data_IF_305840521322
#
_entry.id   IF_305840521322
#
_cell.length_a   1.000
_cell.length_b   1.000
_cell.length_c   1.000
_cell.angle_alpha   90.00
_cell.angle_beta   90.00
_cell.angle_gamma   90.00
#
_symmetry.space_group_name_H-M   'P 1'
#
loop_
_entity.id
_entity.type
_entity.pdbx_description
1 polymer ?
#
# COMPACT_ATOMS: atom_id res chain seq x y z
N UNK A 1 -0.44 -23.31 -23.75
CA UNK A 1 -0.46 -22.37 -24.53
C UNK A 1 -0.86 -21.46 -23.18
N UNK A 2 -0.38 -20.29 -22.63
CA UNK A 2 -1.15 -19.50 -21.71
C UNK A 2 -1.62 -18.34 -22.14
N UNK A 3 -3.17 -18.25 -21.19
CA UNK A 3 -4.05 -16.89 -22.02
C UNK A 3 -3.59 -15.67 -22.11
N UNK A 4 -3.67 -14.90 -22.78
CA UNK A 4 -2.85 -13.28 -22.96
C UNK A 4 -2.85 -12.53 -21.84
N UNK A 5 -4.72 -12.95 -21.30
CA UNK A 5 -4.88 -12.34 -19.98
C UNK A 5 -4.02 -12.67 -18.57
N UNK A 6 -3.49 -13.68 -18.62
CA UNK A 6 -2.56 -14.60 -17.85
C UNK A 6 -1.38 -13.76 -17.46
N UNK A 7 -0.89 -13.75 -18.82
CA UNK A 7 0.59 -12.72 -19.65
C UNK A 7 0.56 -11.58 -18.93
N UNK A 8 -0.78 -10.54 -19.46
CA UNK A 8 -0.90 -9.34 -18.60
C UNK A 8 -0.68 -9.16 -17.29
N UNK A 9 -1.33 -9.85 -16.48
CA UNK A 9 -1.18 -10.23 -14.66
C UNK A 9 -0.23 -10.46 -14.80
N UNK A 10 0.87 -11.46 -14.58
CA UNK A 10 2.06 -11.63 -14.36
C UNK A 10 2.89 -10.86 -14.58
N UNK A 11 3.07 -9.92 -15.31
CA UNK A 11 3.76 -8.42 -15.88
C UNK A 11 3.40 -7.37 -15.33
N UNK A 12 2.06 -7.41 -14.52
CA UNK A 12 2.00 -6.45 -13.30
C UNK A 12 2.23 -6.97 -12.08
N UNK A 13 2.12 -7.62 -11.67
CA UNK A 13 2.74 -8.35 -10.48
C UNK A 13 4.52 -8.25 -10.26
N UNK A 14 4.91 -8.62 -11.29
CA UNK A 14 6.38 -8.25 -11.60
C UNK A 14 6.74 -6.78 -11.39
N UNK A 15 6.03 -5.72 -11.73
CA UNK A 15 6.13 -4.47 -11.43
C UNK A 15 6.28 -3.71 -10.31
N UNK A 16 5.49 -4.55 -8.97
CA UNK A 16 5.26 -4.50 -7.65
C UNK A 16 6.50 -5.06 -7.14
N UNK A 17 7.33 -4.11 -6.47
CA UNK A 17 8.48 -4.82 -4.90
C UNK A 17 7.97 -6.18 -4.36
N UNK A 18 7.13 -6.45 -4.02
CA UNK A 18 6.44 -7.64 -3.54
C UNK A 18 6.78 -8.87 -4.43
N UNK A 19 6.34 -8.58 -5.42
CA UNK A 19 6.50 -9.90 -6.39
C UNK A 19 7.39 -9.79 -7.07
N UNK A 20 8.22 -8.63 -7.84
CA UNK A 20 9.56 -8.58 -8.15
C UNK A 20 10.45 -9.36 -8.30
N UNK A 21 10.55 -10.50 -6.83
CA UNK A 21 11.77 -11.62 -7.50
C UNK A 21 10.66 -12.92 -7.38
N UNK A 22 9.89 -12.87 -7.56
CA UNK A 22 9.16 -14.19 -7.72
C UNK A 22 8.92 -14.44 -9.30
N UNK A 23 9.77 -16.02 -9.77
CA UNK A 23 9.61 -16.01 -11.51
C UNK A 23 8.56 -16.01 -11.85
N UNK A 24 8.68 -15.78 -13.19
CA UNK A 24 7.36 -16.06 -14.12
C UNK A 24 6.78 -17.72 -13.66
N UNK A 25 7.58 -18.41 -13.73
CA UNK A 25 7.12 -20.01 -13.76
C UNK A 25 6.90 -20.23 -12.48
N UNK A 26 6.56 -19.31 -11.32
CA UNK A 26 6.22 -19.47 -9.78
C UNK A 26 4.70 -18.81 -10.16
N UNK A 27 4.88 -17.49 -10.51
CA UNK A 27 3.54 -16.78 -10.99
C UNK A 27 2.61 -17.09 -11.62
N UNK A 28 2.76 -17.71 -13.00
CA UNK A 28 1.79 -18.23 -14.11
C UNK A 28 0.72 -19.25 -13.28
N UNK A 29 1.33 -20.19 -12.57
CA UNK A 29 -0.31 -21.16 -12.06
C UNK A 29 -1.04 -20.47 -10.74
N UNK A 30 -0.35 -19.32 -9.99
CA UNK A 30 -1.30 -18.73 -9.19
C UNK A 30 -2.20 -17.53 -9.59
N UNK A 31 -1.63 -16.92 -11.40
CA UNK A 31 -2.39 -16.06 -12.27
C UNK A 31 -3.19 -16.89 -12.64
N UNK A 32 -3.58 -17.90 -12.72
CA UNK A 32 -4.80 -18.85 -13.10
C UNK A 32 -5.63 -18.98 -12.39
N UNK A 33 -4.95 -19.56 -11.38
CA UNK A 33 -5.98 -20.38 -10.45
C UNK A 33 -6.46 -19.51 -9.13
N UNK A 34 -5.67 -18.33 -8.60
CA UNK A 34 -5.99 -17.54 -7.46
C UNK A 34 -6.05 -16.14 -7.82
N UNK A 35 -5.97 -15.43 -8.86
CA UNK A 35 -6.12 -14.59 -9.55
C UNK A 35 -7.38 -13.72 -10.23
N UNK A 36 -8.01 -13.15 -9.85
CA UNK A 36 -9.35 -12.14 -10.73
C UNK A 36 -8.45 -10.91 -11.03
N UNK A 37 -9.10 -10.33 -12.48
CA UNK A 37 -8.95 -9.02 -12.58
C UNK A 37 -10.14 -7.99 -12.90
N UNK A 38 -10.32 -7.21 -12.30
CA UNK A 38 -11.81 -6.30 -11.88
C UNK A 38 -11.46 -5.04 -12.17
N UNK A 39 -12.43 -4.21 -13.15
CA UNK A 39 -12.16 -2.98 -13.33
C UNK A 39 -13.44 -2.14 -12.99
N UNK A 40 -12.89 -1.27 -11.85
CA UNK A 40 -13.81 -0.19 -11.58
C UNK A 40 -13.67 1.07 -12.01
N UNK A 41 -14.72 1.41 -12.41
CA UNK A 41 -15.47 2.98 -12.64
C UNK A 41 -15.37 4.32 -11.28
N UNK A 42 -14.72 5.28 -12.29
CA UNK A 42 -14.77 6.46 -11.17
C UNK A 42 -15.83 6.28 -9.91
N UNK A 43 -15.07 6.94 -8.67
CA UNK A 43 -15.85 6.94 -7.74
C UNK A 43 -16.96 5.31 -7.03
N UNK A 44 -16.22 4.29 -7.58
CA UNK A 44 -16.89 3.15 -7.28
C UNK A 44 -16.02 2.24 -5.88
N UNK A 45 -16.67 1.87 -5.03
CA UNK A 45 -16.04 0.69 -4.10
C UNK A 45 -15.05 -0.18 -4.81
N UNK A 46 -14.25 -0.16 -4.53
CA UNK A 46 -12.89 -1.31 -5.12
C UNK A 46 -13.30 -2.30 -3.63
N UNK A 47 -12.88 -2.10 -2.46
CA UNK A 47 -12.63 -2.71 -1.25
C UNK A 47 -13.41 -1.86 0.00
N UNK A 48 -14.33 -3.18 0.65
CA UNK A 48 -14.98 -2.55 1.68
C UNK A 48 -14.76 -2.92 3.44
N UNK A 49 -15.11 -2.53 3.83
CA UNK A 49 -15.00 -2.94 5.38
C UNK A 49 -15.94 -4.39 5.64
N UNK A 50 -16.95 -4.02 4.43
CA UNK A 50 -18.22 -5.47 4.83
C UNK A 50 -17.67 -6.31 3.41
N UNK A 51 -16.12 -6.61 3.40
CA UNK A 51 -15.45 -7.30 2.17
C UNK A 51 -14.83 -8.32 3.30
N UNK A 52 -15.77 -9.84 2.91
CA UNK A 52 -15.12 -10.77 4.04
C UNK A 52 -14.37 -11.68 3.57
N UNK A 53 -14.55 -11.52 1.87
CA UNK A 53 -12.77 -12.30 1.76
C UNK A 53 -11.71 -11.82 1.77
N UNK A 54 -10.43 -12.77 2.00
CA UNK A 54 -9.71 -12.42 2.54
C UNK A 54 -8.53 -12.28 1.14
N UNK A 55 -7.71 -11.42 0.74
CA UNK A 55 -7.39 -11.11 -0.56
C UNK A 55 -5.83 -10.39 -0.80
N UNK A 56 -5.42 -10.13 -1.23
CA UNK A 56 -4.09 -8.99 -1.93
C UNK A 56 -4.56 -8.42 -2.71
N UNK A 57 -5.19 -7.03 -3.11
CA UNK A 57 -5.59 -6.30 -4.18
C UNK A 57 -4.38 -5.61 -4.47
N UNK A 58 -3.70 -5.39 -6.05
CA UNK A 58 -2.91 -4.88 -6.79
C UNK A 58 -3.39 -3.60 -7.35
N UNK A 59 -2.97 -2.67 -7.46
CA UNK A 59 -3.73 -1.34 -8.46
C UNK A 59 -2.95 -1.60 -9.73
N UNK A 60 -3.26 -2.57 -11.11
CA UNK A 60 -2.78 -2.57 -12.21
C UNK A 60 -2.25 -1.24 -12.97
N UNK A 61 -3.51 -0.52 -13.33
CA UNK A 61 -4.01 0.86 -13.37
C UNK A 61 -5.04 1.32 -13.19
N UNK A 62 -4.31 2.23 -13.10
CA UNK A 62 -5.55 4.28 -12.48
C UNK A 62 -4.84 4.64 -11.15
N UNK A 63 -5.79 5.12 -10.27
CA UNK A 63 -5.77 5.75 -8.85
C UNK A 63 -7.16 5.58 -7.97
N UNK A 64 -6.69 5.15 -6.29
CA UNK A 64 -7.86 4.69 -5.41
C UNK A 64 -7.32 6.11 -4.26
N UNK A 65 -7.73 6.06 -3.45
CA UNK A 65 -8.52 6.89 -2.56
C UNK A 65 -8.70 5.61 -0.77
N UNK A 66 -7.86 5.58 -0.14
CA UNK A 66 -8.11 4.56 1.09
C UNK A 66 -8.74 5.89 2.21
N UNK A 67 -10.07 5.24 2.35
CA UNK A 67 -10.91 5.98 2.89
C UNK A 67 -11.16 5.37 4.60
N UNK A 68 -11.24 6.71 5.33
CA UNK A 68 -12.22 6.07 6.57
C UNK A 68 -13.02 6.89 7.06
N UNK A 69 -14.39 6.29 6.82
CA UNK A 69 -15.25 6.98 6.88
C UNK A 69 -15.38 7.69 5.73
N UNK A 70 -15.43 9.45 5.84
CA UNK A 70 -15.62 10.21 5.28
C UNK A 70 -13.95 10.99 4.69
N UNK A 71 -13.22 10.12 5.76
CA UNK A 71 -11.64 11.63 5.54
C UNK A 71 -11.12 10.39 4.75
N UNK A 72 -10.03 10.67 3.32
CA UNK A 72 -9.21 10.19 2.58
C UNK A 72 -7.56 10.11 3.71
N UNK A 73 -7.31 9.28 3.54
CA UNK A 73 -6.26 8.76 4.54
C UNK A 73 -4.95 8.50 4.12
N UNK A 74 -5.45 8.21 2.48
CA UNK A 74 -4.04 7.63 2.11
C UNK A 74 -4.66 7.49 0.06
N UNK A 75 -3.71 7.92 -0.32
CA UNK A 75 -3.83 7.41 -1.76
C UNK A 75 -3.21 6.14 -2.50
N UNK A 76 -3.75 6.03 -3.21
CA UNK A 76 -3.47 4.15 -4.04
C UNK A 76 -2.76 4.54 -5.50
N UNK A 77 -1.65 4.32 -6.25
CA UNK A 77 -1.37 4.13 -7.46
C UNK A 77 -1.21 2.90 -7.86
N UNK A 78 -1.05 2.96 -9.59
CA UNK A 78 -0.64 1.59 -10.38
C UNK A 78 0.73 1.25 -9.57
N UNK A 79 0.58 -0.05 -9.23
CA UNK A 79 1.61 -0.63 -8.49
C UNK A 79 1.36 -1.23 -6.90
N UNK A 80 0.85 -0.02 -6.53
CA UNK A 80 0.48 -0.27 -4.74
C UNK A 80 -0.21 -1.70 -4.80
N UNK A 81 -0.03 -1.89 -3.31
CA UNK A 81 -0.67 -3.33 -2.64
C UNK A 81 -1.53 -2.62 -1.24
N UNK A 82 -2.83 -3.78 -1.36
CA UNK A 82 -3.37 -3.46 -0.45
C UNK A 82 -3.82 -4.42 0.48
N UNK A 83 -4.55 -4.74 1.41
CA UNK A 83 -5.01 -5.76 1.98
C UNK A 83 -4.09 -6.84 2.48
N UNK A 84 -2.84 -6.83 2.22
CA UNK A 84 -2.25 -7.14 2.75
C UNK A 84 -1.96 -7.28 4.30
N UNK A 85 -2.54 -6.66 5.33
CA UNK A 85 -2.54 -6.43 6.46
C UNK A 85 -4.07 -7.86 7.09
N UNK A 86 -4.75 -7.30 6.44
CA UNK A 86 -6.07 -8.19 6.88
C UNK A 86 -6.07 -9.56 6.54
N UNK A 87 -5.24 -10.17 5.27
CA UNK A 87 -4.53 -11.53 5.34
C UNK A 87 -4.82 -12.38 5.95
N UNK A 88 -4.16 -12.41 6.97
CA UNK A 88 -3.84 -13.03 8.50
C UNK A 88 -4.37 -12.62 10.08
N UNK A 89 -5.14 -11.74 10.03
CA UNK A 89 -5.66 -10.56 10.61
C UNK A 89 -6.84 -12.17 11.19
N UNK A 90 -6.84 -11.90 12.59
CA UNK A 90 -8.28 -13.25 13.17
C UNK A 90 -9.29 -11.87 13.26
N UNK A 91 -9.14 -10.59 13.09
CA UNK A 91 -10.13 -9.42 13.07
C UNK A 91 -10.34 -9.12 11.76
N UNK A 92 -12.12 -9.69 11.48
CA UNK A 92 -12.70 -9.94 10.24
C UNK A 92 -13.24 -8.37 9.59
N UNK A 93 -12.87 -7.75 10.20
CA UNK A 93 -13.15 -5.85 9.59
C UNK A 93 -11.68 -5.28 8.98
N UNK A 94 -12.25 -5.24 7.98
CA UNK A 94 -11.11 -3.62 7.07
C UNK A 94 -11.48 -2.68 7.74
N UNK A 95 -11.04 -1.63 8.50
CA UNK A 95 -11.24 -0.65 8.95
C UNK A 95 -11.40 0.59 8.07
N UNK A 96 -10.67 0.14 6.62
CA UNK A 96 -11.09 1.34 5.68
C UNK A 96 -11.76 0.71 4.63
N UNK A 97 -12.59 2.00 3.70
CA UNK A 97 -13.04 1.88 2.43
C UNK A 97 -11.79 1.96 0.85
N UNK A 98 -11.55 1.47 0.11
CA UNK A 98 -10.92 1.86 -0.76
C UNK A 98 -11.83 2.49 -2.36
N UNK A 99 -11.68 3.23 -2.69
CA UNK A 99 -12.73 3.69 -3.96
C UNK A 99 -11.82 4.20 -5.16
N UNK A 100 -12.20 3.96 -5.97
CA UNK A 100 -11.55 4.34 -7.23
C UNK A 100 -11.44 6.01 -7.87
N UNK A 101 -10.46 6.72 -8.00
CA UNK A 101 -10.58 7.91 -8.15
C UNK A 101 -10.38 8.37 -9.61
N UNK A 102 -10.05 7.48 -10.60
CA UNK A 102 -10.24 7.36 -11.90
C UNK A 102 -10.68 6.08 -12.52
N UNK A 103 -10.93 5.40 -13.50
CA UNK A 103 -10.69 4.03 -14.06
C UNK A 103 -9.83 3.11 -13.57
N UNK A 104 -10.29 2.13 -12.54
CA UNK A 104 -8.79 1.15 -11.50
C UNK A 104 -9.07 0.24 -12.39
N UNK A 105 -7.87 -0.68 -12.88
CA UNK A 105 -7.91 -2.05 -12.90
C UNK A 105 -7.03 -2.35 -11.41
N UNK A 106 -7.89 -3.86 -11.19
CA UNK A 106 -7.33 -4.14 -9.93
C UNK A 106 -7.08 -5.70 -10.38
N UNK A 107 -6.18 -6.07 -10.05
CA UNK A 107 -5.31 -7.95 -9.65
C UNK A 107 -5.86 -8.14 -7.94
N UNK A 108 -6.47 -8.92 -7.59
CA UNK A 108 -7.12 -9.68 -6.61
C UNK A 108 -6.45 -10.61 -6.68
N UNK A 109 -5.76 -11.10 -5.36
CA UNK A 109 -4.96 -12.22 -5.60
C UNK A 109 -5.68 -13.27 -4.31
N UNK A 110 -6.28 -14.51 -3.97
CA UNK A 110 -6.51 -15.14 -3.51
C UNK A 110 -5.57 -15.39 -1.73
N UNK A 111 -6.34 -15.43 -0.61
CA UNK A 111 -5.15 -16.03 0.47
C UNK A 111 -4.33 -17.30 -0.10
N UNK A 112 -5.50 -18.20 -0.39
CA UNK A 112 -4.65 -19.42 -0.89
C UNK A 112 -3.27 -19.67 -1.93
N UNK A 113 -3.91 -18.35 -2.67
CA UNK A 113 -2.23 -17.87 -4.11
C UNK A 113 -1.41 -17.64 -2.90
N UNK A 114 -1.58 -16.65 -2.22
CA UNK A 114 -0.14 -16.37 -0.96
C UNK A 114 -0.05 -17.21 -0.94
N UNK A 115 -0.69 -18.05 0.05
CA UNK A 115 0.06 -19.05 0.97
C UNK A 115 0.70 -20.23 -0.09
N UNK A 116 0.08 -20.49 -1.36
CA UNK A 116 1.28 -21.40 -2.24
C UNK A 116 2.38 -20.40 -1.98
N UNK A 117 2.40 -18.79 -2.35
CA UNK A 117 3.90 -18.48 -2.96
C UNK A 117 4.68 -18.40 -1.78
N UNK A 118 4.13 -18.01 -0.26
CA UNK A 118 4.62 -18.67 1.00
C UNK A 118 5.38 -19.64 1.15
N UNK A 119 4.82 -20.50 1.12
CA UNK A 119 5.52 -21.96 0.89
C UNK A 119 6.45 -22.68 -0.34
N UNK A 120 5.91 -21.93 -1.20
CA UNK A 120 7.11 -22.36 -2.59
C UNK A 120 7.92 -21.33 -2.97
N UNK A 121 8.26 -19.90 -2.40
CA UNK A 121 9.07 -19.32 -2.43
C UNK A 121 9.90 -18.78 -1.46
N UNK A 122 10.99 -18.96 -0.62
CA UNK A 122 11.51 -17.82 0.28
C UNK A 122 11.80 -17.11 -0.15
N UNK A 123 12.15 -16.54 -1.56
CA UNK A 123 12.44 -15.14 -1.52
C UNK A 123 11.27 -14.36 -1.54
N UNK A 124 10.32 -14.70 -1.83
CA UNK A 124 8.45 -13.97 -1.57
C UNK A 124 8.31 -13.91 -0.60
N UNK A 125 8.64 -15.00 0.64
CA UNK A 125 8.37 -14.93 1.95
C UNK A 125 9.35 -13.83 2.70
N UNK A 126 10.45 -13.89 2.25
CA UNK A 126 11.09 -12.23 2.75
C UNK A 126 11.09 -11.12 2.18
N UNK A 127 10.34 -11.27 1.01
CA UNK A 127 9.75 -9.72 0.67
C UNK A 127 8.75 -9.84 1.29
N UNK A 128 7.51 -10.74 1.56
CA UNK A 128 6.69 -10.40 2.30
C UNK A 128 6.43 -9.71 3.81
N UNK A 129 7.68 -10.50 4.25
CA UNK A 129 8.27 -10.19 5.79
C UNK A 129 8.69 -8.76 5.94
N UNK A 130 9.94 -8.18 4.83
CA UNK A 130 10.51 -6.81 4.69
C UNK A 130 9.09 -5.68 4.03
N UNK A 131 8.71 -6.28 3.40
CA UNK A 131 7.33 -5.44 3.14
C UNK A 131 6.47 -5.22 4.78
N UNK A 132 6.03 -5.86 5.48
CA UNK A 132 5.19 -5.85 6.71
C UNK A 132 6.19 -4.91 7.80
N UNK A 133 7.47 -5.58 8.03
CA UNK A 133 8.49 -4.86 8.72
C UNK A 133 8.50 -3.59 8.22
N UNK A 134 8.04 -2.84 6.89
CA UNK A 134 8.63 -1.39 6.40
C UNK A 134 7.32 -0.55 7.13
N UNK A 135 5.88 -1.68 6.57
CA UNK A 135 5.13 -0.84 7.18
C UNK A 135 4.59 -0.43 8.69
N UNK A 136 5.33 -1.91 9.55
CA UNK A 136 5.33 -1.35 11.11
C UNK A 136 6.11 0.07 11.33
N UNK A 137 7.14 -0.28 10.65
CA UNK A 137 8.29 0.85 11.18
C UNK A 137 7.76 2.14 10.57
N UNK A 138 7.02 2.09 9.49
CA UNK A 138 6.15 3.56 9.26
C UNK A 138 5.52 4.38 9.55
N UNK A 139 4.32 2.85 10.08
CA UNK A 139 3.34 3.00 11.41
C UNK A 139 4.10 3.95 12.52
N UNK A 140 5.11 3.21 12.97
CA UNK A 140 5.60 3.52 14.12
C UNK A 140 6.56 5.28 14.30
N UNK A 141 7.11 5.59 12.86
CA UNK A 141 7.16 6.79 12.67
C UNK A 141 6.17 8.13 12.69
N UNK A 142 5.05 7.63 11.75
CA UNK A 142 3.86 8.55 11.96
C UNK A 142 3.44 8.45 13.46
N UNK A 143 3.18 7.53 14.44
CA UNK A 143 2.86 7.98 15.91
C UNK A 143 3.97 8.87 16.36
N UNK A 144 5.27 8.54 16.33
CA UNK A 144 6.49 9.48 17.06
C UNK A 144 5.99 10.72 16.28
N UNK A 145 5.85 11.10 15.14
CA UNK A 145 5.65 12.55 14.36
C UNK A 145 4.32 13.12 15.26
N UNK A 146 3.22 12.13 15.41
CA UNK A 146 1.91 12.82 16.42
C UNK A 146 2.64 12.75 17.33
N UNK A 147 2.67 11.69 18.44
CA UNK A 147 3.02 12.51 19.75
C UNK A 147 4.07 12.73 20.34
N UNK A 148 5.07 13.65 19.39
CA UNK A 148 5.88 14.41 19.58
C UNK A 148 5.47 15.71 20.40
N UNK A 149 6.11 15.96 21.74
CA UNK A 149 5.39 16.47 22.87
C UNK A 149 5.64 17.53 22.63
N UNK A 150 6.56 18.54 21.69
CA UNK A 150 6.39 19.79 21.34
C UNK A 150 6.70 20.40 20.06
N UNK A 151 6.09 21.10 19.67
CA UNK A 151 6.43 22.17 17.54
C UNK A 151 8.11 21.66 17.33
N UNK A 152 8.76 22.08 18.49
CA UNK A 152 10.75 21.98 18.49
C UNK A 152 10.87 20.29 17.98
N UNK A 153 9.78 19.41 18.70
CA UNK A 153 10.87 18.40 19.01
C UNK A 153 9.98 17.78 17.54
N UNK A 154 8.81 18.07 16.79
CA UNK A 154 8.63 18.03 15.34
C UNK A 154 9.43 18.28 14.25
N UNK A 155 9.66 19.67 14.40
CA UNK A 155 10.86 20.31 13.72
C UNK A 155 12.12 19.48 14.30
N UNK A 156 12.26 19.03 14.73
CA UNK A 156 13.60 18.37 14.91
C UNK A 156 13.85 16.99 13.90
N UNK A 157 12.76 16.44 14.27
CA UNK A 157 12.81 15.01 13.83
C UNK A 157 12.37 15.30 12.30
N UNK A 158 11.74 16.21 11.79
CA UNK A 158 11.54 16.57 10.42
C UNK A 158 12.85 16.50 9.78
N UNK A 159 13.61 17.88 10.05
CA UNK A 159 14.91 18.57 9.76
C UNK A 159 15.54 16.55 9.79
N UNK A 160 16.26 16.69 11.23
CA UNK A 160 16.94 14.89 10.85
C UNK A 160 16.48 14.48 9.98
N UNK A 161 15.28 14.17 9.54
CA UNK A 161 14.90 13.00 8.38
C UNK A 161 15.32 13.53 6.89
N UNK A 162 14.94 14.97 6.47
CA UNK A 162 15.33 15.50 5.61
C UNK A 162 16.51 16.46 4.80
N UNK A 163 17.46 16.70 5.92
CA UNK A 163 18.40 17.23 6.19
C UNK A 163 19.52 16.21 4.95
N UNK A 164 20.50 16.58 4.32
CA UNK A 164 21.02 16.02 3.65
C UNK A 164 22.58 16.86 3.92
N UNK A 165 23.47 16.10 4.39
CA UNK A 165 24.92 16.47 4.48
C UNK A 165 24.78 17.70 5.74
N UNK A 166 23.84 17.61 6.47
CA UNK A 166 23.66 18.67 7.71
C UNK A 166 23.15 19.66 7.25
N UNK A 167 22.63 20.07 6.02
CA UNK A 167 21.72 20.81 5.30
C UNK A 167 20.28 20.09 5.45
N UNK A 168 19.57 21.58 5.57
CA UNK A 168 18.00 21.31 4.81
C UNK A 168 17.51 22.74 4.34
N UNK A 169 17.28 21.92 3.07
CA UNK A 169 16.70 23.64 2.35
C UNK A 169 15.12 23.25 2.25
N UNK A 170 14.00 24.13 2.90
CA UNK A 170 13.02 24.20 3.08
C UNK A 170 12.39 25.07 1.19
N UNK A 171 11.87 23.35 0.12
CA UNK A 171 11.48 24.13 -1.04
C UNK A 171 9.81 24.48 -0.54
N UNK A 172 8.84 24.18 0.60
CA UNK A 172 8.02 23.97 0.48
C UNK A 172 7.15 25.27 1.50
N UNK A 173 5.95 25.91 1.32
CA UNK A 173 5.66 27.17 1.65
C UNK A 173 5.67 26.62 3.15
N UNK A 174 5.71 27.68 4.27
CA UNK A 174 5.34 27.46 5.68
C UNK A 174 3.66 27.01 6.43
N UNK A 175 3.09 27.25 5.18
CA UNK A 175 1.69 26.49 5.39
C UNK A 175 1.46 25.24 4.96
N UNK A 176 2.25 24.66 4.16
CA UNK A 176 2.15 23.28 3.92
C UNK A 176 3.07 22.65 4.79
N UNK A 177 4.16 22.77 5.04
CA UNK A 177 4.88 22.35 6.47
C UNK A 177 4.12 22.43 7.86
N UNK A 178 3.64 23.33 7.92
CA UNK A 178 2.72 23.76 9.47
C UNK A 178 1.58 22.13 9.42
N UNK A 179 0.97 22.06 7.61
CA UNK A 179 0.13 20.67 7.65
C UNK A 179 0.66 19.84 8.14
N UNK A 180 2.10 19.49 6.89
CA UNK A 180 2.85 18.16 7.62
C UNK A 180 3.09 17.41 8.87
N UNK A 181 3.61 18.98 9.56
CA UNK A 181 3.78 18.44 11.26
C UNK A 181 2.77 18.41 12.16
N UNK A 182 1.47 18.64 11.18
CA UNK A 182 0.26 18.74 12.20
C UNK A 182 0.33 20.16 13.09
N UNK A 183 0.81 20.92 13.29
CA UNK A 183 1.11 22.45 14.12
C UNK A 183 0.32 23.55 13.27
N UNK A 184 -0.53 24.46 14.28
CA UNK A 184 -0.47 25.64 14.03
C UNK A 184 0.67 26.55 13.36
N UNK A 185 0.33 27.05 12.28
CA UNK A 185 1.28 28.08 12.11
C UNK A 185 2.36 28.98 12.07
N UNK A 186 1.55 29.26 13.60
CA UNK A 186 1.97 30.47 14.80
C UNK A 186 2.74 30.07 15.72
N UNK A 187 2.54 28.37 15.68
CA UNK A 187 3.75 27.71 16.35
C UNK A 187 4.82 27.20 15.97
N UNK A 188 4.93 27.21 14.52
CA UNK A 188 6.05 26.89 13.86
C UNK A 188 6.74 28.25 13.22
#
# INVERSE_FOLDING_TARGET
>A
MIKKSVVGRVDALLKTDLFSSVGKEKLVPICENHCQNKTFQKGKTIFSKNTSEKCIGIIADGTASVKKERVVINHLKAGDIFGAVTLYNDCDRFVNDIVAQTECTVIFISKDGIDSLLSRSPEFAKKYIKYLSQRVYFLNEKIEEYTAPSAKDKLLSYFKKNAVDGSFVLIEKMTELSKQLNLCRASL
#
